data_IF_652291777508
#
_entry.id   IF_652291777508
#
_cell.length_a   1.000
_cell.length_b   1.000
_cell.length_c   1.000
_cell.angle_alpha   90.00
_cell.angle_beta   90.00
_cell.angle_gamma   90.00
#
_symmetry.space_group_name_H-M   'P 1'
#
loop_
_entity.id
_entity.type
_entity.pdbx_description
1 polymer ?
#
# COMPACT_ATOMS: atom_id res chain seq x y z
N UNK A 1 -1.06 -2.02 18.74
CA UNK A 1 -1.08 -3.28 17.77
C UNK A 1 -0.12 -2.97 16.87
N UNK A 2 0.09 -4.29 16.09
CA UNK A 2 0.83 -4.69 15.29
C UNK A 2 0.80 -4.38 14.04
N UNK A 3 2.22 -4.07 13.71
CA UNK A 3 1.91 -3.25 11.58
C UNK A 3 1.61 -4.56 11.05
N UNK A 4 0.57 -4.19 10.22
CA UNK A 4 0.26 -5.18 8.92
C UNK A 4 1.33 -4.69 7.55
N UNK A 5 1.61 -5.74 7.16
CA UNK A 5 2.27 -5.64 5.76
C UNK A 5 1.26 -5.22 4.87
N UNK A 6 1.86 -4.31 4.15
CA UNK A 6 1.02 -3.51 3.43
C UNK A 6 0.37 -4.49 2.09
N UNK A 7 0.94 -5.86 1.32
CA UNK A 7 -0.12 -6.42 0.61
C UNK A 7 -0.98 -7.05 1.33
N UNK A 8 -0.96 -7.47 2.41
CA UNK A 8 -1.65 -8.14 3.17
C UNK A 8 -3.56 -6.87 3.82
N UNK A 9 -2.58 -6.03 3.61
CA UNK A 9 -3.32 -4.70 3.95
C UNK A 9 -4.23 -4.42 2.63
N UNK A 10 -3.74 -4.65 1.66
CA UNK A 10 -4.21 -4.26 0.15
C UNK A 10 -5.31 -5.37 0.01
N UNK A 11 -4.89 -6.82 0.37
CA UNK A 11 -5.82 -8.13 0.30
C UNK A 11 -7.37 -7.73 1.17
N UNK A 12 -7.10 -7.22 2.53
CA UNK A 12 -7.97 -7.13 3.01
C UNK A 12 -9.28 -5.72 2.77
N UNK A 13 -8.71 -4.80 1.73
CA UNK A 13 -9.62 -3.99 1.14
C UNK A 13 -10.90 -4.82 0.35
N UNK A 14 -12.12 -3.81 1.30
CA UNK A 14 -13.12 -4.93 1.32
C UNK A 14 -14.04 -4.41 -0.11
N UNK A 15 -13.96 -3.26 -1.25
CA UNK A 15 -13.77 -2.95 -2.24
C UNK A 15 -13.42 -3.59 -2.94
N UNK A 16 -13.67 -4.64 -3.96
CA UNK A 16 -13.12 -5.13 -5.21
C UNK A 16 -12.44 -4.17 -6.10
N UNK A 17 -13.19 -3.46 -6.51
CA UNK A 17 -12.74 -2.03 -7.15
C UNK A 17 -11.97 -1.07 -6.63
N UNK A 18 -11.67 -1.08 -5.38
CA UNK A 18 -10.73 -0.07 -4.62
C UNK A 18 -9.59 -1.07 -4.98
N UNK A 19 -9.21 -2.05 -4.63
CA UNK A 19 -8.51 -3.01 -4.30
C UNK A 19 -7.67 -3.02 -5.32
N UNK A 20 -8.81 -3.55 -6.68
CA UNK A 20 -7.82 -3.34 -7.89
C UNK A 20 -7.71 -2.09 -8.51
N UNK A 21 -7.91 -0.75 -7.79
CA UNK A 21 -7.67 0.31 -8.47
C UNK A 21 -6.16 0.34 -7.51
N UNK A 22 -5.92 -0.18 -6.52
CA UNK A 22 -4.70 0.42 -5.40
C UNK A 22 -3.90 -0.62 -6.35
N UNK A 23 -3.65 -1.85 -6.80
CA UNK A 23 -3.20 -2.47 -7.48
C UNK A 23 -2.54 -2.04 -8.82
N UNK A 24 -3.63 -1.48 -10.13
CA UNK A 24 -3.24 -0.63 -11.12
C UNK A 24 -2.34 0.20 -10.52
N UNK A 25 -2.20 0.97 -9.60
CA UNK A 25 -1.70 2.50 -9.16
C UNK A 25 -0.41 2.29 -9.02
N UNK A 26 -0.18 0.84 -8.31
CA UNK A 26 1.25 0.72 -7.54
C UNK A 26 2.00 -0.05 -8.70
N UNK A 27 1.52 -1.24 -9.98
CA UNK A 27 2.00 -1.25 -11.18
C UNK A 27 2.06 -0.38 -12.13
N UNK A 28 1.68 0.70 -11.86
CA UNK A 28 2.06 1.84 -12.55
C UNK A 28 3.02 2.57 -12.36
N UNK A 29 3.13 2.51 -11.18
CA UNK A 29 4.53 3.99 -10.25
C UNK A 29 5.71 2.65 -10.78
N UNK A 30 5.95 1.81 -10.61
CA UNK A 30 7.19 1.04 -11.21
C UNK A 30 7.00 1.42 -12.81
N UNK A 31 6.02 0.98 -13.72
CA UNK A 31 6.43 0.95 -15.41
C UNK A 31 6.57 2.21 -15.77
N UNK A 32 6.06 3.28 -14.73
CA UNK A 32 6.35 4.71 -15.60
C UNK A 32 7.55 4.94 -14.98
N UNK A 33 8.31 4.61 -13.86
CA UNK A 33 9.39 5.33 -13.33
C UNK A 33 10.26 4.57 -14.17
N UNK A 34 10.32 3.40 -14.97
CA UNK A 34 11.40 2.79 -15.85
C UNK A 34 11.20 3.73 -16.84
N UNK A 35 9.93 3.99 -17.65
CA UNK A 35 9.78 4.65 -18.83
C UNK A 35 10.38 5.98 -18.82
N UNK A 36 10.62 6.84 -17.54
CA UNK A 36 10.51 8.33 -17.37
C UNK A 36 12.73 8.18 -17.39
N UNK A 37 12.66 7.27 -17.45
CA UNK A 37 14.13 7.07 -16.82
C UNK A 37 14.34 7.47 -15.71
N UNK A 38 13.80 7.53 -14.18
CA UNK A 38 13.98 7.40 -13.18
C UNK A 38 14.66 6.10 -12.39
N UNK A 39 15.42 6.48 -10.95
CA UNK A 39 16.37 5.14 -10.81
C UNK A 39 15.36 4.10 -10.56
N UNK A 40 15.82 2.91 -10.35
CA UNK A 40 15.34 2.01 -10.31
C UNK A 40 14.26 1.91 -8.73
N UNK A 41 12.98 1.67 -8.98
CA UNK A 41 11.79 1.42 -7.69
C UNK A 41 10.98 0.35 -7.96
N UNK A 42 11.35 -0.36 -6.64
CA UNK A 42 11.02 -1.77 -6.34
C UNK A 42 9.52 -1.41 -5.98
N UNK A 43 8.68 -2.60 -5.98
CA UNK A 43 7.11 -2.57 -5.23
C UNK A 43 7.60 -2.90 -4.17
N UNK A 44 8.45 -3.48 -3.49
CA UNK A 44 8.75 -3.06 -2.31
C UNK A 44 9.31 -2.75 -1.45
N UNK A 45 9.60 -1.33 -1.84
CA UNK A 45 10.04 0.00 -1.59
C UNK A 45 8.74 0.53 -1.55
N UNK A 46 8.10 0.61 -1.86
CA UNK A 46 6.51 1.04 -2.10
C UNK A 46 5.37 0.68 -1.00
N UNK A 47 5.65 -0.38 -0.30
CA UNK A 47 4.79 -1.12 0.01
C UNK A 47 5.51 -1.47 1.92
N UNK A 48 5.73 -0.57 2.69
CA UNK A 48 6.17 -0.24 3.96
C UNK A 48 5.29 -0.76 4.82
N UNK A 49 5.42 -1.51 6.08
CA UNK A 49 4.41 -2.11 6.63
C UNK A 49 3.59 -0.65 7.01
N UNK A 50 2.24 -0.97 7.28
CA UNK A 50 1.19 -0.36 7.53
C UNK A 50 0.98 0.16 8.98
N UNK A 51 1.34 1.51 10.00
CA UNK A 51 1.00 1.56 10.67
C UNK A 51 -0.64 0.75 11.87
N UNK A 52 -0.36 0.14 12.59
CA UNK A 52 -1.49 0.19 13.22
C UNK A 52 -2.46 1.55 13.40
N UNK A 53 -3.81 1.49 13.77
CA UNK A 53 -4.29 2.81 14.15
C UNK A 53 -4.13 2.93 16.20
N UNK A 54 -3.78 4.01 16.54
CA UNK A 54 -3.67 3.95 18.14
C UNK A 54 -5.40 3.64 18.04
N UNK A 55 -5.20 2.59 19.33
CA UNK A 55 -6.70 2.50 19.86
C UNK A 55 -6.82 3.60 20.84
N UNK A 56 -8.04 4.61 20.00
CA UNK A 56 -8.51 5.94 20.71
C UNK A 56 -9.56 5.30 22.19
N UNK A 57 -8.85 5.56 23.48
CA UNK A 57 -10.14 5.37 24.61
C UNK A 57 -10.44 5.91 24.80
N UNK A 58 -10.87 7.13 23.83
CA UNK A 58 -11.77 9.01 24.33
C UNK A 58 -13.00 7.92 24.95
N UNK A 59 -13.28 7.35 25.96
CA UNK A 59 -14.23 7.42 26.52
C UNK A 59 -14.09 6.83 28.08
N UNK A 60 -13.77 7.85 28.86
CA UNK A 60 -14.11 7.64 30.66
C UNK A 60 -14.43 9.07 30.92
#
# INVERSE_FOLDING_TARGET
PQPIDADLWIAQIPFNETRGYVERVLAYRVIYAERLGLPPLRLSDLLPPIPALPRNNAKS
#
